data_IF_401515412372
#
_entry.id   IF_401515412372
#
_cell.length_a   1.000
_cell.length_b   1.000
_cell.length_c   1.000
_cell.angle_alpha   90.00
_cell.angle_beta   90.00
_cell.angle_gamma   90.00
#
_symmetry.space_group_name_H-M   'P 1'
#
loop_
_entity.id
_entity.type
_entity.pdbx_description
1 polymer ?
#
# COMPACT_ATOMS: atom_id res chain seq x y z
N UNK A 1 -2.55 6.72 7.71
CA UNK A 1 -3.38 6.55 6.75
C UNK A 1 -3.10 4.74 7.05
N UNK A 2 -3.02 3.93 6.64
CA UNK A 2 -2.49 2.40 6.17
C UNK A 2 -2.47 2.08 7.85
N UNK A 3 -1.36 2.42 8.37
CA UNK A 3 -1.45 1.75 9.81
C UNK A 3 -2.58 2.30 10.60
N UNK A 4 -3.11 3.49 10.49
CA UNK A 4 -4.76 3.91 11.40
C UNK A 4 -5.70 2.79 10.95
N UNK A 5 -6.08 2.32 9.86
CA UNK A 5 -7.17 1.99 9.29
C UNK A 5 -7.17 0.36 9.66
N UNK A 6 -5.95 -0.30 9.94
CA UNK A 6 -5.50 -1.51 9.99
C UNK A 6 -5.55 -1.07 11.84
N UNK A 7 -5.39 -0.35 12.58
CA UNK A 7 -5.78 -0.55 13.65
C UNK A 7 -6.84 -0.24 14.23
N UNK A 8 -7.76 0.48 13.74
CA UNK A 8 -9.02 0.44 13.29
C UNK A 8 -10.16 -0.85 13.57
N UNK A 9 -9.74 -1.88 11.77
CA UNK A 9 -9.98 -2.84 11.88
C UNK A 9 -9.14 -4.18 13.41
N UNK A 10 -8.01 -3.97 13.37
CA UNK A 10 -7.69 -4.51 14.80
C UNK A 10 -8.65 -4.27 16.35
N UNK A 11 -9.42 -3.44 16.55
CA UNK A 11 -9.70 -2.91 17.09
C UNK A 11 -11.30 -3.92 16.77
N UNK A 12 -11.79 -3.90 16.18
CA UNK A 12 -13.01 -4.19 15.70
C UNK A 12 -12.73 -6.02 16.35
N UNK A 13 -11.37 -6.77 15.70
CA UNK A 13 -11.69 -8.00 16.09
C UNK A 13 -11.36 -7.86 18.20
N UNK A 14 -10.67 -6.96 18.06
CA UNK A 14 -10.42 -6.95 19.82
C UNK A 14 -11.44 -7.09 20.53
N UNK A 15 -12.68 -6.24 20.11
CA UNK A 15 -14.09 -6.07 20.91
C UNK A 15 -14.27 -7.27 20.93
N UNK A 16 -14.65 -7.92 19.72
CA UNK A 16 -15.29 -9.27 19.50
C UNK A 16 -14.43 -10.54 20.13
N UNK A 17 -13.03 -10.48 20.66
CA UNK A 17 -12.51 -11.36 21.04
C UNK A 17 -12.76 -11.36 22.43
N UNK A 18 -12.16 -9.86 22.95
CA UNK A 18 -13.07 -9.92 24.41
C UNK A 18 -14.54 -10.01 24.75
N UNK A 19 -15.65 -9.74 23.73
CA UNK A 19 -17.01 -10.56 24.28
C UNK A 19 -17.10 -11.89 24.62
N UNK A 20 -16.38 -12.74 23.14
CA UNK A 20 -16.82 -13.53 22.78
C UNK A 20 -15.76 -14.47 24.05
N UNK A 21 -14.82 -14.26 24.35
CA UNK A 21 -13.54 -15.50 25.36
C UNK A 21 -13.78 -14.54 26.90
N UNK A 22 -14.03 -13.11 27.07
CA UNK A 22 -14.29 -12.52 28.43
C UNK A 22 -15.65 -12.52 28.89
N UNK A 23 -16.64 -12.37 27.58
CA UNK A 23 -18.12 -11.85 28.36
C UNK A 23 -18.10 -9.90 28.15
N UNK A 24 -16.12 -9.24 28.00
CA UNK A 24 -16.46 -8.33 28.23
C UNK A 24 -17.29 -7.35 27.02
N UNK A 25 -18.07 -6.65 27.25
CA UNK A 25 -18.17 -5.55 26.23
C UNK A 25 -17.80 -3.90 26.70
N UNK A 26 -17.28 -3.55 25.65
CA UNK A 26 -16.53 -2.19 26.24
C UNK A 26 -17.96 -1.70 25.46
N UNK A 27 -18.21 -0.17 26.35
CA UNK A 27 -18.65 0.47 26.24
C UNK A 27 -18.74 1.42 24.77
N UNK A 28 -19.84 1.88 24.45
CA UNK A 28 -19.75 2.16 22.76
C UNK A 28 -18.68 3.47 22.98
N UNK A 29 -19.00 4.46 23.35
CA UNK A 29 -18.41 5.60 23.96
C UNK A 29 -16.75 5.33 23.44
N UNK A 30 -16.01 4.60 23.84
CA UNK A 30 -14.29 3.97 24.19
C UNK A 30 -14.43 2.97 22.69
N UNK A 31 -14.80 2.44 22.73
CA UNK A 31 -15.04 1.12 21.65
C UNK A 31 -15.14 1.72 19.78
N UNK A 32 -16.09 2.84 19.63
CA UNK A 32 -16.45 3.06 18.71
C UNK A 32 -16.03 5.14 17.98
N UNK A 33 -15.51 5.06 16.83
CA UNK A 33 -15.22 6.59 16.54
C UNK A 33 -16.16 7.31 16.42
N UNK A 34 -15.86 8.80 16.19
CA UNK A 34 -17.07 9.57 16.14
C UNK A 34 -18.21 9.46 15.33
N UNK A 35 -17.94 8.79 14.25
CA UNK A 35 -19.46 8.80 13.08
C UNK A 35 -19.85 7.24 13.55
N UNK A 36 -19.62 6.96 14.24
CA UNK A 36 -20.45 5.68 14.52
C UNK A 36 -21.21 6.05 16.28
N UNK A 37 -21.29 7.01 16.57
CA UNK A 37 -22.00 7.11 18.11
C UNK A 37 -20.50 7.10 19.15
N UNK A 38 -19.48 6.82 18.83
CA UNK A 38 -18.58 7.19 19.89
C UNK A 38 -17.81 8.42 20.17
N UNK A 39 -17.21 8.26 21.39
CA UNK A 39 -15.77 9.37 21.07
C UNK A 39 -14.75 9.29 21.00
N UNK A 40 -14.27 7.92 21.16
CA UNK A 40 -12.61 7.82 20.29
C UNK A 40 -12.48 6.15 20.79
N UNK A 41 -11.88 5.80 19.49
CA UNK A 41 -11.54 4.26 19.31
C UNK A 41 -10.34 3.87 19.78
N UNK A 42 -10.46 3.75 21.57
CA UNK A 42 -9.37 3.51 22.21
C UNK A 42 -8.96 1.67 22.05
N UNK A 43 -9.46 0.66 21.61
CA UNK A 43 -8.45 -0.12 21.33
C UNK A 43 -7.95 0.00 20.21
N UNK A 44 -8.08 0.54 18.96
CA UNK A 44 -7.39 1.35 18.11
C UNK A 44 -5.67 1.97 18.18
N UNK A 45 -6.47 2.86 19.19
CA UNK A 45 -5.10 3.27 20.19
C UNK A 45 -4.32 2.44 21.15
N UNK A 46 -4.55 1.52 21.15
CA UNK A 46 -4.14 0.65 22.34
C UNK A 46 -3.31 -0.06 21.28
N UNK A 47 -3.61 -0.73 20.39
CA UNK A 47 -2.79 -1.54 19.35
C UNK A 47 -1.73 -0.69 18.75
N UNK A 48 -2.13 0.38 18.12
CA UNK A 48 -0.83 1.35 17.82
C UNK A 48 0.44 1.40 18.80
N UNK A 49 -0.21 1.97 19.93
CA UNK A 49 0.61 2.39 21.23
C UNK A 49 1.22 1.04 21.33
N UNK A 50 1.11 -0.46 21.44
CA UNK A 50 1.32 -1.54 21.19
C UNK A 50 2.28 -1.77 20.17
N UNK A 51 2.28 -1.47 18.99
CA UNK A 51 2.97 -1.13 17.33
C UNK A 51 4.05 -0.47 17.90
N UNK A 52 3.92 0.87 18.51
CA UNK A 52 5.05 1.73 19.05
C UNK A 52 5.90 1.14 19.29
N UNK A 53 5.62 0.71 21.20
CA UNK A 53 6.31 0.37 21.82
C UNK A 53 7.45 -0.52 21.04
N UNK A 54 6.76 -2.29 20.23
CA UNK A 54 7.51 -3.29 19.76
C UNK A 54 8.21 -2.26 18.62
N UNK A 55 8.16 -1.33 18.20
CA UNK A 55 8.81 -0.85 16.84
C UNK A 55 10.11 0.01 17.83
N UNK A 56 9.71 0.54 18.49
CA UNK A 56 11.18 1.06 19.10
C UNK A 56 11.73 0.38 19.89
N UNK A 57 11.88 -0.80 20.28
CA UNK A 57 12.40 -1.51 21.36
C UNK A 57 13.78 -2.26 20.65
N UNK A 58 13.07 -2.98 19.48
CA UNK A 58 13.85 -3.47 18.07
C UNK A 58 13.66 -4.15 17.33
N UNK A 59 14.80 -3.66 16.21
CA UNK A 59 14.32 -4.88 15.06
C UNK A 59 14.79 -6.28 14.38
N UNK A 60 15.40 -6.48 15.57
CA UNK A 60 16.12 -8.12 15.57
C UNK A 60 14.87 -8.87 15.79
N UNK A 61 14.12 -9.12 17.13
CA UNK A 61 13.21 -9.89 17.05
C UNK A 61 11.86 -9.74 16.43
N UNK A 62 11.57 -8.49 15.71
CA UNK A 62 11.09 -8.18 15.08
C UNK A 62 10.84 -9.20 13.83
N UNK A 63 12.07 -8.98 13.06
CA UNK A 63 11.89 -9.55 11.46
C UNK A 63 11.26 -11.54 11.70
N UNK A 64 11.79 -12.08 13.13
CA UNK A 64 11.17 -13.44 13.30
C UNK A 64 9.95 -13.46 13.72
N UNK A 65 9.15 -12.40 14.26
CA UNK A 65 7.76 -12.48 14.81
C UNK A 65 7.01 -12.03 13.53
N UNK A 66 7.47 -11.20 12.85
CA UNK A 66 6.79 -11.02 11.94
C UNK A 66 6.64 -12.10 10.66
N UNK A 67 7.77 -12.79 10.53
CA UNK A 67 7.73 -14.27 9.75
C UNK A 67 6.97 -15.26 10.27
N UNK A 68 6.91 -15.59 11.54
CA UNK A 68 5.68 -16.32 11.98
C UNK A 68 3.94 -15.98 11.90
N UNK A 69 3.87 -14.19 12.18
CA UNK A 69 2.56 -14.14 12.18
C UNK A 69 2.36 -13.99 10.60
N UNK A 70 3.11 -13.86 9.67
CA UNK A 70 2.62 -13.73 8.11
C UNK A 70 2.07 -16.05 7.95
N UNK A 71 2.69 -15.97 8.62
CA UNK A 71 2.50 -18.03 8.35
C UNK A 71 1.43 -18.19 9.20
N UNK A 72 1.26 -17.79 10.12
CA UNK A 72 0.00 -18.03 10.97
C UNK A 72 -1.30 -17.29 10.19
N UNK A 73 -0.86 -16.14 9.71
CA UNK A 73 -2.72 -15.62 9.01
C UNK A 73 -2.78 -16.44 7.81
N UNK A 74 -1.48 -16.84 6.89
CA UNK A 74 -1.61 -17.80 5.65
C UNK A 74 -2.61 -18.94 5.81
N UNK A 75 -2.08 -19.50 6.98
CA UNK A 75 -3.08 -21.16 7.86
C UNK A 75 -4.21 -20.58 8.16
N UNK A 76 -4.60 -19.27 8.90
CA UNK A 76 -6.00 -18.79 8.87
C UNK A 76 -6.76 -18.63 7.43
N UNK A 77 -6.27 -17.94 6.43
CA UNK A 77 -6.89 -17.90 5.11
C UNK A 77 -6.91 -19.41 4.90
N UNK A 78 -5.95 -20.39 4.65
CA UNK A 78 -6.37 -21.66 3.88
C UNK A 78 -7.23 -22.32 4.58
N UNK A 79 -7.47 -22.56 6.22
CA UNK A 79 -8.78 -22.66 7.04
C UNK A 79 -10.07 -22.33 6.66
N UNK A 80 -10.06 -20.91 6.24
CA UNK A 80 -11.31 -20.37 6.29
C UNK A 80 -11.35 -21.00 4.93
N UNK A 81 -11.03 -20.94 3.81
CA UNK A 81 -10.98 -21.16 2.24
C UNK A 81 -11.68 -22.64 2.34
N UNK A 82 -10.93 -23.53 3.04
CA UNK A 82 -10.67 -25.10 2.73
C UNK A 82 -12.06 -25.40 4.09
N UNK A 83 -12.11 -24.87 4.92
CA UNK A 83 -14.21 -25.50 5.84
C UNK A 83 -15.19 -24.61 4.88
N UNK A 84 -14.93 -22.85 4.59
CA UNK A 84 -16.04 -22.60 4.13
C UNK A 84 -16.34 -22.85 2.49
N UNK A 85 -15.50 -23.72 2.03
CA UNK A 85 -16.17 -24.33 0.72
C UNK A 85 -17.03 -25.33 0.88
N UNK A 86 -17.15 -26.08 1.80
CA UNK A 86 -18.38 -26.96 2.09
C UNK A 86 -19.28 -26.50 2.68
N UNK A 87 -19.42 -25.23 2.94
CA UNK A 87 -20.71 -24.40 3.80
C UNK A 87 -21.16 -23.66 2.26
N UNK A 88 -20.55 -23.54 0.88
CA UNK A 88 -20.69 -22.36 0.24
C UNK A 88 -22.95 -22.99 -0.10
N UNK A 89 -23.96 -21.89 0.32
CA UNK A 89 -25.27 -22.17 -0.57
C UNK A 89 -24.68 -20.95 -1.82
N UNK A 90 -25.16 -21.89 -3.07
CA UNK A 90 -25.31 -21.29 -4.14
C UNK A 90 -26.28 -19.62 -4.37
N UNK A 91 -27.22 -20.07 -3.35
CA UNK A 91 -28.62 -19.57 -3.28
C UNK A 91 -28.28 -18.17 -2.81
N UNK A 92 -27.44 -18.14 -2.18
CA UNK A 92 -26.88 -16.42 -1.73
C UNK A 92 -25.89 -15.50 -2.82
N UNK A 93 -25.81 -16.23 -4.33
CA UNK A 93 -25.31 -15.96 -5.18
C UNK A 93 -26.49 -15.30 -6.40
N UNK A 94 -27.87 -16.15 -5.96
CA UNK A 94 -28.31 -15.79 -7.09
C UNK A 94 -29.55 -15.01 -6.93
N UNK A 95 -29.71 -14.13 -6.00
CA UNK A 95 -30.31 -13.18 -5.16
C UNK A 95 -29.43 -12.14 -4.75
N UNK A 96 -29.68 -10.92 -5.66
CA UNK A 96 -28.92 -10.86 -7.12
C UNK A 96 -27.66 -10.96 -7.10
N UNK A 97 -26.75 -11.37 -8.00
CA UNK A 97 -25.05 -11.39 -7.82
C UNK A 97 -25.00 -9.94 -7.37
N UNK A 98 -25.26 -9.57 -8.48
CA UNK A 98 -25.08 -7.73 -8.57
C UNK A 98 -25.95 -6.63 -8.11
N UNK A 99 -26.47 -6.54 -6.83
CA UNK A 99 -27.87 -5.89 -6.54
C UNK A 99 -27.53 -4.42 -6.92
N UNK A 100 -26.21 -3.79 -6.90
CA UNK A 100 -25.91 -2.72 -7.20
C UNK A 100 -25.58 -2.19 -8.67
N UNK A 101 -25.67 -3.21 -9.55
CA UNK A 101 -25.02 -3.45 -10.66
C UNK A 101 -23.39 -2.79 -11.03
N UNK A 102 -23.11 -2.38 -12.28
CA UNK A 102 -21.57 -2.30 -11.98
C UNK A 102 -21.32 -0.89 -11.34
N UNK A 103 -21.88 0.12 -11.18
CA UNK A 103 -21.48 1.02 -10.47
C UNK A 103 -21.20 0.20 -8.84
N UNK A 104 -21.86 -0.06 -8.16
CA UNK A 104 -21.44 -1.01 -7.04
C UNK A 104 -20.33 -1.41 -7.08
N UNK A 105 -20.24 -2.37 -8.12
CA UNK A 105 -18.56 -3.16 -8.25
C UNK A 105 -17.53 -1.84 -8.44
N UNK A 106 -17.71 -1.17 -9.15
CA UNK A 106 -16.78 -0.27 -9.68
C UNK A 106 -16.44 0.81 -8.18
N UNK A 107 -17.33 0.94 -7.21
CA UNK A 107 -17.52 1.93 -5.94
C UNK A 107 -16.78 0.77 -4.78
N UNK A 108 -17.30 -0.86 -5.20
CA UNK A 108 -16.30 -1.58 -4.20
C UNK A 108 -14.76 -1.87 -4.49
N UNK A 109 -14.71 -2.22 -5.61
CA UNK A 109 -13.33 -2.17 -6.47
C UNK A 109 -12.34 -1.11 -6.00
N UNK A 110 -12.74 0.30 -5.92
CA UNK A 110 -12.14 1.45 -5.35
C UNK A 110 -11.60 1.39 -3.86
N UNK A 111 -12.74 0.53 -3.30
CA UNK A 111 -12.72 1.27 -1.70
C UNK A 111 -11.33 -0.61 -1.02
N UNK A 112 -11.62 -1.62 -1.94
CA UNK A 112 -11.30 -3.13 -2.12
C UNK A 112 -9.86 -2.70 -2.34
N UNK A 113 -9.23 -1.59 -3.12
CA UNK A 113 -7.79 -1.01 -3.52
C UNK A 113 -7.39 -0.79 -2.49
N UNK A 114 -7.73 -0.73 -1.17
CA UNK A 114 -6.98 -0.49 0.53
C UNK A 114 -6.34 -1.88 0.44
N UNK A 115 -6.86 -3.39 0.30
CA UNK A 115 -6.18 -4.14 0.55
C UNK A 115 -5.07 -4.42 -0.39
N UNK A 116 -5.06 -4.05 -1.24
CA UNK A 116 -3.66 -4.49 -1.83
C UNK A 116 -2.58 -3.34 -1.46
N UNK A 117 -2.68 -2.18 -0.91
CA UNK A 117 -1.55 -1.42 -0.35
C UNK A 117 -0.56 -2.25 0.43
N UNK A 118 0.42 -1.87 0.18
CA UNK A 118 1.67 -2.58 1.26
C UNK A 118 2.80 -3.30 0.60
N UNK A 119 2.55 -3.67 -0.92
CA UNK A 119 3.50 -3.86 -1.88
C UNK A 119 4.59 -2.68 -2.28
N UNK A 120 4.31 -1.75 -1.98
CA UNK A 120 5.71 -0.73 -2.36
C UNK A 120 6.45 -0.94 -1.11
N UNK A 121 6.32 -1.53 0.33
CA UNK A 121 7.26 -1.26 1.57
C UNK A 121 8.13 -2.53 1.03
N UNK A 122 8.13 -3.49 -0.27
CA UNK A 122 9.17 -4.67 -0.64
C UNK A 122 10.42 -3.42 -0.67
N UNK A 123 9.87 -2.43 -1.80
CA UNK A 123 11.39 -1.54 -2.33
C UNK A 123 12.00 -0.75 -0.76
N UNK A 124 11.17 -0.58 -0.02
CA UNK A 124 12.36 0.01 0.81
C UNK A 124 13.13 -1.04 1.32
N UNK A 125 13.53 -2.20 0.62
CA UNK A 125 14.07 -3.37 1.33
C UNK A 125 15.24 -3.86 0.30
N UNK A 126 15.07 -2.78 -0.87
CA UNK A 126 16.34 -3.16 -1.58
C UNK A 126 17.20 -3.10 -1.33
N UNK A 127 17.99 -2.35 -0.68
CA UNK A 127 19.65 -2.36 0.20
C UNK A 127 19.62 -3.89 1.31
N UNK A 128 18.66 -4.26 1.45
CA UNK A 128 19.15 -5.58 2.07
C UNK A 128 18.66 -7.02 1.09
N UNK A 129 18.61 -6.92 -0.10
CA UNK A 129 18.06 -8.00 -0.98
C UNK A 129 19.62 -8.49 -1.42
N UNK A 130 19.88 -9.87 -1.67
CA UNK A 130 21.41 -10.17 -2.30
C UNK A 130 20.90 -9.87 -3.54
N UNK A 131 19.82 -10.44 -4.69
CA UNK A 131 19.80 -10.19 -5.94
C UNK A 131 18.40 -8.95 -5.97
N UNK A 132 18.65 -7.70 -5.50
CA UNK A 132 17.45 -6.68 -5.94
C UNK A 132 16.97 -7.14 -7.48
N UNK A 133 17.64 -7.02 -8.48
CA UNK A 133 17.45 -6.79 -9.72
C UNK A 133 16.42 -8.06 -10.30
N UNK A 134 16.76 -9.53 -9.58
CA UNK A 134 15.51 -10.84 -9.83
C UNK A 134 14.48 -10.75 -9.06
N UNK A 135 14.90 -10.51 -7.62
CA UNK A 135 14.37 -10.78 -6.45
C UNK A 135 12.97 -10.16 -5.86
N UNK A 136 13.38 -8.72 -6.48
CA UNK A 136 12.44 -7.66 -6.38
C UNK A 136 11.09 -8.02 -7.33
N UNK A 137 11.49 -7.75 -8.63
CA UNK A 137 10.49 -7.78 -9.27
C UNK A 137 9.54 -9.63 -9.12
N UNK A 138 9.98 -10.45 -8.78
CA UNK A 138 8.99 -11.73 -8.92
C UNK A 138 8.14 -11.82 -7.58
N UNK A 139 9.04 -10.76 -6.39
CA UNK A 139 8.42 -11.05 -5.16
C UNK A 139 7.00 -9.73 -5.16
N UNK A 140 7.35 -8.76 -6.33
CA UNK A 140 6.07 -7.66 -7.06
C UNK A 140 5.11 -8.43 -7.18
N UNK A 141 5.22 -9.47 -8.46
CA UNK A 141 4.38 -9.66 -9.31
C UNK A 141 4.00 -10.97 -8.51
N UNK A 142 4.50 -12.00 -8.08
CA UNK A 142 4.05 -13.57 -8.13
C UNK A 142 3.45 -12.75 -6.53
N UNK A 143 3.59 -12.11 -5.69
CA UNK A 143 3.18 -11.53 -4.50
C UNK A 143 2.13 -10.70 -4.70
N UNK A 144 1.86 -9.83 -5.55
CA UNK A 144 0.42 -9.34 -5.95
C UNK A 144 -0.45 -10.50 -6.68
N UNK A 145 -0.11 -11.13 -7.26
CA UNK A 145 -0.68 -12.12 -7.96
C UNK A 145 -1.50 -13.59 -7.16
N UNK A 146 -0.47 -13.49 -6.15
CA UNK A 146 -0.98 -14.59 -5.04
C UNK A 146 -1.88 -14.25 -4.20
N UNK A 147 -1.79 -12.98 -3.85
CA UNK A 147 -3.10 -12.32 -2.75
C UNK A 147 -4.17 -11.96 -3.31
N UNK A 148 -3.72 -11.12 -4.62
CA UNK A 148 -5.42 -11.29 -5.73
C UNK A 148 -6.02 -12.43 -5.46
N UNK A 149 -5.41 -14.23 -5.95
CA UNK A 149 -6.07 -15.07 -6.00
C UNK A 149 -6.55 -15.55 -4.47
N UNK A 150 -6.06 -15.53 -3.36
CA UNK A 150 -6.43 -15.38 -1.90
C UNK A 150 -7.45 -14.49 -1.94
N UNK A 151 -8.05 -13.12 -2.13
CA UNK A 151 -8.91 -12.19 -1.71
C UNK A 151 -9.88 -12.59 -2.78
N UNK A 152 -10.18 -12.84 -4.10
CA UNK A 152 -11.23 -13.48 -4.88
C UNK A 152 -11.21 -15.23 -4.24
N UNK A 153 -10.51 -15.94 -3.82
CA UNK A 153 -11.46 -17.03 -2.83
C UNK A 153 -12.06 -16.46 -1.95
N UNK A 154 -11.16 -15.65 -1.22
CA UNK A 154 -11.75 -15.18 0.30
C UNK A 154 -13.69 -14.42 -0.23
N UNK A 155 -13.59 -13.56 -1.07
CA UNK A 155 -14.59 -13.09 -1.08
C UNK A 155 -15.49 -14.12 -1.71
N UNK A 156 -15.45 -15.02 -2.78
CA UNK A 156 -16.49 -16.20 -3.17
C UNK A 156 -17.38 -16.73 -1.71
N UNK A 157 -15.88 -17.38 -0.93
CA UNK A 157 -16.36 -18.37 0.11
C UNK A 157 -16.90 -17.34 0.83
N UNK A 158 -16.67 -16.46 1.86
CA UNK A 158 -17.46 -15.81 2.76
C UNK A 158 -19.18 -15.08 1.96
N UNK A 159 -18.91 -14.86 0.80
CA UNK A 159 -20.50 -14.68 0.49
C UNK A 159 -21.37 -15.69 -0.09
N UNK A 160 -20.75 -16.77 -0.09
CA UNK A 160 -21.48 -17.86 -0.86
C UNK A 160 -21.58 -18.73 0.74
N UNK A 161 -20.85 -18.38 2.09
CA UNK A 161 -21.71 -19.11 2.87
C UNK A 161 -22.26 -18.11 4.16
N UNK A 162 -22.54 -16.91 3.65
CA UNK A 162 -23.79 -15.94 4.47
C UNK A 162 -23.80 -14.89 3.25
N UNK A 163 -25.33 -14.43 3.34
CA UNK A 163 -25.84 -13.54 2.40
C UNK A 163 -25.14 -12.24 2.27
N UNK A 164 -24.78 -11.26 1.53
CA UNK A 164 -24.02 -10.10 1.63
C UNK A 164 -24.45 -8.94 2.96
N UNK A 165 -25.97 -9.09 2.96
CA UNK A 165 -26.66 -8.04 3.38
C UNK A 165 -26.07 -8.28 4.94
N UNK A 166 -25.56 -9.16 5.31
CA UNK A 166 -25.08 -9.86 7.17
C UNK A 166 -23.74 -9.78 7.56
N UNK A 167 -23.13 -9.05 5.98
CA UNK A 167 -21.34 -9.36 6.15
C UNK A 167 -20.59 -7.72 6.63
N UNK A 168 -22.09 -6.63 6.76
CA UNK A 168 -21.46 -5.11 7.31
C UNK A 168 -21.50 -5.71 9.19
N UNK A 169 -19.99 -6.13 9.32
CA UNK A 169 -19.50 -6.39 10.40
C UNK A 169 -18.15 -6.04 10.62
N UNK A 170 -17.45 -5.69 12.10
CA UNK A 170 -16.15 -5.61 12.37
C UNK A 170 -15.50 -7.01 11.62
N UNK A 171 -16.39 -8.19 11.78
CA UNK A 171 -14.97 -9.33 11.98
C UNK A 171 -16.01 -10.42 10.82
N UNK A 172 -15.86 -9.73 9.80
CA UNK A 172 -16.75 -10.61 8.76
C UNK A 172 -16.10 -12.34 8.48
N UNK A 173 -14.70 -12.31 8.39
CA UNK A 173 -14.55 -13.70 8.56
C UNK A 173 -14.61 -14.85 9.66
N UNK A 174 -14.39 -14.45 10.96
CA UNK A 174 -14.43 -15.06 12.23
C UNK A 174 -16.18 -15.06 12.12
N UNK A 175 -16.89 -14.04 11.99
CA UNK A 175 -18.49 -14.30 11.87
C UNK A 175 -19.39 -15.21 11.20
N UNK A 176 -18.44 -15.38 10.03
CA UNK A 176 -19.49 -16.26 9.18
C UNK A 176 -19.22 -17.65 10.00
N UNK A 177 -18.12 -18.12 9.85
CA UNK A 177 -17.62 -19.07 10.84
C UNK A 177 -18.51 -19.45 12.18
N UNK A 178 -19.07 -18.72 12.99
CA UNK A 178 -20.07 -18.50 13.79
C UNK A 178 -21.51 -18.77 13.17
N UNK A 179 -21.71 -18.05 11.97
CA UNK A 179 -23.18 -18.46 11.75
C UNK A 179 -23.09 -19.92 11.03
N UNK A 180 -22.32 -20.49 10.54
CA UNK A 180 -22.02 -22.06 10.23
C UNK A 180 -22.18 -23.33 11.35
N UNK A 181 -21.81 -22.61 12.47
CA UNK A 181 -22.31 -23.21 13.57
C UNK A 181 -20.77 -24.05 13.84
N UNK A 182 -19.51 -23.46 13.77
CA UNK A 182 -17.88 -23.04 14.15
C UNK A 182 -17.79 -22.34 14.76
N UNK A 183 -18.49 -23.03 16.01
CA UNK A 183 -17.62 -21.04 17.21
C UNK A 183 -16.09 -21.36 17.55
N UNK A 184 -15.26 -22.92 16.90
CA UNK A 184 -13.95 -22.76 17.99
C UNK A 184 -13.37 -21.91 16.99
N UNK A 185 -13.82 -22.10 15.42
CA UNK A 185 -12.99 -21.84 14.12
C UNK A 185 -13.23 -20.09 14.05
N UNK A 186 -14.33 -19.54 15.20
CA UNK A 186 -14.45 -18.32 15.02
C UNK A 186 -13.14 -17.52 15.98
N UNK A 187 -13.05 -18.36 17.31
CA UNK A 187 -11.78 -17.86 18.15
C UNK A 187 -10.51 -17.99 17.52
N UNK A 188 -9.95 -19.30 16.70
CA UNK A 188 -9.06 -19.32 16.09
C UNK A 188 -8.71 -18.36 15.32
N UNK A 189 -9.57 -17.80 14.39
CA UNK A 189 -8.96 -16.81 13.34
C UNK A 189 -8.91 -15.07 14.27
N UNK A 190 -10.06 -15.04 14.81
CA UNK A 190 -9.68 -13.71 15.94
C UNK A 190 -8.62 -13.43 16.41
N UNK A 191 -7.76 -15.19 17.09
CA UNK A 191 -6.66 -14.63 17.55
C UNK A 191 -5.70 -14.76 16.36
N UNK A 192 -5.79 -15.21 14.99
CA UNK A 192 -4.68 -15.48 14.32
C UNK A 192 -4.72 -13.95 13.90
N UNK A 193 -5.82 -12.80 13.34
CA UNK A 193 -6.26 -12.12 12.94
C UNK A 193 -5.64 -10.74 13.68
N UNK A 194 -6.03 -11.32 14.92
CA UNK A 194 -5.34 -10.09 15.87
C UNK A 194 -3.65 -10.10 15.98
N UNK A 195 -3.09 -11.45 15.85
CA UNK A 195 -1.41 -11.09 16.11
C UNK A 195 -0.93 -10.72 14.33
N UNK A 196 -2.08 -10.99 13.36
CA UNK A 196 -1.60 -10.49 11.83
C UNK A 196 -1.86 -8.84 12.15
N UNK A 197 -2.91 -8.54 12.14
CA UNK A 197 -2.73 -7.02 11.99
C UNK A 197 -2.01 -6.37 12.67
N UNK A 198 -1.29 -6.64 13.91
CA UNK A 198 -0.14 -6.01 14.90
C UNK A 198 0.87 -5.80 13.77
N UNK A 199 0.87 -7.43 13.21
CA UNK A 199 2.69 -7.42 12.25
C UNK A 199 2.24 -6.34 11.32
N UNK A 200 0.98 -6.15 10.52
CA UNK A 200 0.54 -5.56 9.53
C UNK A 200 0.52 -4.39 9.84
N UNK A 201 0.10 -3.30 10.46
CA UNK A 201 0.76 -2.45 11.47
C UNK A 201 2.38 -1.89 11.49
N UNK A 202 2.64 -2.76 11.88
CA UNK A 202 4.15 -2.41 12.66
C UNK A 202 4.93 -2.41 10.75
N UNK A 203 4.72 -3.36 10.30
CA UNK A 203 5.90 -3.59 8.41
C UNK A 203 5.53 -1.87 8.05
N UNK A 204 4.09 -1.67 8.15
CA UNK A 204 3.70 -0.51 6.85
C UNK A 204 4.43 0.76 7.89
N UNK A 205 4.05 0.86 9.54
CA UNK A 205 4.69 1.95 10.20
C UNK A 205 6.16 1.86 9.77
N UNK A 206 7.27 0.85 10.06
CA UNK A 206 8.35 0.95 9.81
C UNK A 206 8.66 1.67 8.25
N UNK A 207 7.96 0.97 7.32
CA UNK A 207 8.09 1.38 5.90
C UNK A 207 7.93 3.02 5.78
N UNK A 208 7.18 3.51 6.06
CA UNK A 208 7.05 4.72 6.35
C UNK A 208 8.27 5.87 6.68
N UNK A 209 8.24 4.98 8.46
CA UNK A 209 9.50 5.79 9.48
C UNK A 209 10.82 6.53 8.24
N UNK A 210 10.46 4.72 7.27
CA UNK A 210 11.76 5.07 6.32
C UNK A 210 12.29 6.04 5.34
N UNK A 211 10.90 5.98 4.96
CA UNK A 211 10.49 7.23 3.62
C UNK A 211 10.98 8.59 4.42
N UNK A 212 10.23 8.85 5.45
CA UNK A 212 10.27 10.16 6.03
C UNK A 212 12.20 10.72 6.37
N UNK A 213 12.84 9.39 6.88
CA UNK A 213 14.34 9.23 7.03
C UNK A 213 14.78 9.70 5.62
N UNK A 214 14.37 8.83 4.56
CA UNK A 214 15.46 9.45 3.20
C UNK A 214 15.23 10.52 2.98
N UNK A 215 13.95 10.94 3.21
CA UNK A 215 13.63 12.51 3.01
C UNK A 215 13.93 13.78 4.20
N UNK A 216 14.39 13.22 4.72
CA UNK A 216 14.91 14.53 5.68
C UNK A 216 16.26 14.26 5.44
N UNK A 217 17.12 12.65 4.85
CA UNK A 217 18.67 12.80 4.47
C UNK A 217 19.01 13.72 3.47
N UNK A 218 17.62 13.85 2.39
CA UNK A 218 18.03 14.23 1.06
C UNK A 218 17.88 15.71 1.39
N UNK A 219 17.36 16.20 2.36
CA UNK A 219 17.14 17.78 3.05
C UNK A 219 15.94 18.43 2.19
N UNK A 220 14.41 17.11 1.77
CA UNK A 220 13.61 17.93 1.64
C UNK A 220 12.71 17.73 2.57
N UNK A 221 13.12 17.65 4.01
CA UNK A 221 12.58 17.80 5.27
C UNK A 221 13.93 17.76 5.96
N UNK A 222 13.43 18.43 7.26
CA UNK A 222 14.02 19.25 8.22
C UNK A 222 15.31 17.93 8.93
N UNK A 223 16.42 18.39 8.73
CA UNK A 223 17.39 17.73 9.47
C UNK A 223 16.99 16.48 10.99
N UNK A 224 16.13 17.11 11.60
CA UNK A 224 15.82 16.16 12.48
C UNK A 224 14.94 14.88 12.39
N UNK A 225 14.81 14.38 10.99
CA UNK A 225 13.66 13.68 10.43
C UNK A 225 14.99 12.34 10.60
N UNK A 226 16.20 13.14 9.68
CA UNK A 226 17.31 12.41 9.29
C UNK A 226 18.43 11.81 10.89
N UNK A 227 17.73 12.15 11.75
CA UNK A 227 18.52 11.11 13.49
C UNK A 227 17.70 9.84 13.89
N UNK A 228 19.31 9.07 13.81
CA UNK A 228 19.08 7.72 14.22
C UNK A 228 19.47 7.27 15.69
N UNK A 229 18.59 6.08 16.51
CA UNK A 229 19.31 6.19 17.95
C UNK A 229 20.44 5.16 17.76
N UNK A 230 21.33 5.70 18.64
CA UNK A 230 23.09 5.22 18.25
C UNK A 230 22.31 3.97 18.83
N UNK A 231 21.78 2.99 19.60
CA UNK A 231 21.43 1.41 20.20
C UNK A 231 21.07 0.86 19.33
N UNK A 232 19.76 1.33 19.18
CA UNK A 232 18.70 0.32 18.06
C UNK A 232 18.52 0.76 17.14
N UNK A 233 19.28 1.44 16.13
CA UNK A 233 19.31 1.76 14.78
C UNK A 233 18.17 2.25 14.10
N UNK A 234 16.95 2.59 15.00
CA UNK A 234 15.80 3.09 14.51
C UNK A 234 15.62 4.43 13.95
N UNK A 235 15.16 4.95 13.01
CA UNK A 235 14.54 7.01 12.66
C UNK A 235 13.55 7.22 14.17
N UNK A 236 13.93 7.14 15.12
CA UNK A 236 13.39 7.41 16.13
C UNK A 236 12.12 8.77 15.91
N UNK A 237 12.89 9.75 15.70
CA UNK A 237 11.98 10.91 15.29
C UNK A 237 11.11 10.54 14.37
N UNK A 238 11.48 10.79 13.28
CA UNK A 238 10.43 9.95 12.12
C UNK A 238 9.27 8.61 12.53
N UNK A 239 9.70 7.59 13.70
CA UNK A 239 9.24 7.09 14.03
C UNK A 239 7.94 7.54 14.80
N UNK A 240 7.79 8.61 16.04
CA UNK A 240 7.63 9.27 16.47
C UNK A 240 6.47 9.97 16.30
N UNK A 241 6.55 10.31 14.77
CA UNK A 241 5.55 11.47 13.91
C UNK A 241 4.98 10.61 13.87
N UNK A 242 5.11 9.13 12.83
CA UNK A 242 3.67 8.42 12.22
C UNK A 242 3.61 7.75 13.55
N UNK A 243 3.42 7.58 14.42
CA UNK A 243 2.85 6.65 15.17
C UNK A 243 1.72 7.93 15.76
N UNK A 244 2.41 9.27 16.47
CA UNK A 244 1.15 10.00 16.92
C UNK A 244 0.31 10.47 15.78
N UNK A 245 0.55 10.71 14.37
CA UNK A 245 -0.16 10.57 13.63
C UNK A 245 -1.13 9.74 13.58
N UNK A 246 -0.68 8.15 13.45
CA UNK A 246 -1.75 7.69 13.12
C UNK A 246 -2.15 7.43 14.03
N UNK A 247 -2.00 7.46 15.67
CA UNK A 247 -3.23 7.34 16.75
C UNK A 247 -4.03 8.34 16.75
N UNK A 248 -3.78 9.63 16.18
CA UNK A 248 -4.65 10.54 16.53
C UNK A 248 -5.65 10.45 15.18
N UNK A 249 -5.32 9.71 14.35
CA UNK A 249 -6.24 9.55 12.81
C UNK A 249 -7.29 8.24 13.23
N UNK A 250 -6.69 7.26 13.97
CA UNK A 250 -7.34 5.71 14.42
C UNK A 250 -8.05 5.63 15.30
N UNK A 251 -7.82 7.33 16.66
CA UNK A 251 -8.90 7.41 17.56
C UNK A 251 -9.93 7.89 17.34
N UNK A 252 -10.05 8.88 16.03
CA UNK A 252 -11.54 9.89 16.21
C UNK A 252 -11.87 9.17 14.25
N UNK A 253 -11.23 8.78 13.43
CA UNK A 253 -11.94 8.54 11.79
C UNK A 253 -12.20 7.28 11.57
N UNK A 254 -13.31 7.06 10.92
CA UNK A 254 -13.82 5.82 10.60
C UNK A 254 -12.68 4.96 9.84
N UNK A 255 -13.16 3.19 9.93
CA UNK A 255 -11.93 2.38 8.51
C UNK A 255 -12.20 2.62 7.11
N UNK A 256 -13.70 3.18 7.05
CA UNK A 256 -14.18 3.77 5.52
C UNK A 256 -13.72 5.10 5.24
N UNK A 257 -13.52 5.80 5.88
CA UNK A 257 -12.99 7.24 6.02
C UNK A 257 -11.15 7.00 5.85
N UNK A 258 -10.82 6.27 6.46
CA UNK A 258 -9.36 6.28 6.39
C UNK A 258 -8.76 5.50 5.16
N UNK A 259 -9.76 4.51 4.99
CA UNK A 259 -9.36 3.89 3.82
C UNK A 259 -9.53 4.44 2.17
N UNK A 260 -10.68 5.38 2.49
CA UNK A 260 -10.62 6.41 1.09
C UNK A 260 -9.36 7.20 1.04
N UNK A 261 -9.37 8.22 2.33
CA UNK A 261 -7.72 9.05 2.39
C UNK A 261 -6.54 8.38 1.69
N UNK A 262 -6.70 7.00 2.20
CA UNK A 262 -5.51 6.12 1.65
C UNK A 262 -5.39 5.75 0.41
N UNK A 263 -6.74 5.17 -0.58
CA UNK A 263 -6.82 5.11 -1.58
C UNK A 263 -6.71 6.20 -2.68
N UNK A 264 -7.63 7.64 -2.21
CA UNK A 264 -6.73 8.59 -2.84
C UNK A 264 -5.26 8.98 -3.31
N UNK A 265 -4.68 9.02 -1.75
CA UNK A 265 -3.39 9.26 -1.39
C UNK A 265 -2.22 7.90 -2.85
N UNK A 266 -2.73 6.75 -2.64
CA UNK A 266 -2.29 5.24 -3.27
C UNK A 266 -2.43 5.57 -4.69
N UNK A 267 -3.32 5.78 -5.39
CA UNK A 267 -3.95 5.87 -6.71
C UNK A 267 -3.04 7.30 -6.84
N UNK A 268 -2.94 7.91 -6.54
CA UNK A 268 -2.68 9.35 -6.78
C UNK A 268 -1.05 9.32 -6.85
N UNK A 269 -0.04 8.32 -6.03
CA UNK A 269 1.13 8.06 -6.05
C UNK A 269 1.15 7.16 -7.27
N UNK A 270 0.59 5.72 -7.05
CA UNK A 270 0.86 5.24 -8.34
C UNK A 270 1.13 5.99 -10.15
N UNK A 271 -0.60 6.86 -10.24
CA UNK A 271 -0.91 7.42 -11.35
C UNK A 271 1.24 8.04 -11.80
N UNK A 272 1.27 9.14 -10.69
CA UNK A 272 2.89 9.78 -10.82
C UNK A 272 3.59 8.88 -11.17
N UNK A 273 3.89 7.80 -10.47
CA UNK A 273 4.93 6.74 -10.94
C UNK A 273 4.77 5.88 -12.14
N UNK A 274 3.68 5.92 -12.59
CA UNK A 274 3.50 5.22 -14.36
C UNK A 274 3.77 6.09 -15.12
N UNK A 275 3.51 7.33 -14.84
CA UNK A 275 3.93 8.86 -16.00
C UNK A 275 5.40 8.94 -15.83
N UNK A 276 5.55 8.94 -14.50
CA UNK A 276 7.19 8.74 -14.07
C UNK A 276 8.12 7.76 -15.29
N UNK A 277 7.77 6.93 -14.73
CA UNK A 277 8.27 5.26 -16.04
C UNK A 277 8.37 5.97 -17.54
N UNK A 278 6.93 6.38 -18.05
CA UNK A 278 6.51 7.04 -19.28
C UNK A 278 7.40 7.97 -20.31
N UNK A 279 7.97 8.92 -18.84
CA UNK A 279 8.76 10.05 -19.32
C UNK A 279 10.10 9.52 -19.42
N UNK A 280 10.51 8.93 -18.43
CA UNK A 280 11.85 8.25 -18.30
C UNK A 280 12.33 7.33 -19.23
N UNK A 281 11.46 6.87 -20.17
CA UNK A 281 11.15 6.10 -21.14
C UNK A 281 11.55 7.05 -22.33
N UNK A 282 11.34 8.15 -22.35
CA UNK A 282 11.80 9.50 -23.14
C UNK A 282 13.32 10.20 -23.25
N UNK A 283 13.06 10.56 -21.46
CA UNK A 283 14.01 10.93 -21.10
C UNK A 283 15.46 10.67 -20.77
N UNK A 284 15.93 9.21 -20.42
CA UNK A 284 16.70 8.38 -20.50
C UNK A 284 16.57 6.93 -21.54
N UNK A 285 16.77 7.06 -22.39
CA UNK A 285 16.59 5.75 -22.79
C UNK A 285 17.72 5.10 -23.06
N UNK A 286 18.72 4.80 -23.10
CA UNK A 286 20.01 4.30 -22.91
C UNK A 286 20.48 3.92 -21.53
N UNK A 287 19.39 4.22 -20.43
CA UNK A 287 19.93 3.74 -19.08
C UNK A 287 19.76 2.19 -19.44
N UNK A 288 20.84 1.12 -18.55
CA UNK A 288 21.04 -0.36 -18.50
C UNK A 288 19.74 -0.20 -17.88
N UNK A 289 18.77 -1.29 -18.50
CA UNK A 289 17.17 -1.50 -17.40
C UNK A 289 17.24 -2.84 -17.07
N UNK A 290 17.23 -3.42 -15.71
CA UNK A 290 17.14 -4.86 -15.58
C UNK A 290 16.32 -6.20 -16.26
N UNK A 291 14.96 -4.86 -15.34
CA UNK A 291 13.84 -5.08 -15.41
C UNK A 291 13.03 -4.39 -16.65
N UNK A 292 12.25 -4.64 -17.70
CA UNK A 292 10.87 -3.65 -18.77
C UNK A 292 10.23 -4.15 -18.38
N UNK A 293 9.24 -3.29 -18.06
CA UNK A 293 7.65 -3.48 -18.00
C UNK A 293 7.07 -3.88 -19.57
N UNK A 294 6.46 -5.20 -19.85
CA UNK A 294 5.83 -5.31 -21.38
C UNK A 294 5.42 -4.68 -21.75
N UNK A 295 4.44 -3.86 -21.50
CA UNK A 295 3.95 -2.64 -22.21
C UNK A 295 3.38 -1.70 -21.08
N UNK A 296 3.93 -0.78 -21.11
CA UNK A 296 3.60 0.94 -21.05
C UNK A 296 3.06 1.53 -22.13
N UNK A 297 3.89 0.89 -23.21
CA UNK A 297 3.95 2.14 -24.28
C UNK A 297 3.87 0.83 -25.22
N UNK A 298 3.26 0.31 -25.86
CA UNK A 298 2.36 -0.45 -27.21
C UNK A 298 0.97 0.56 -27.85
N UNK A 299 0.01 1.07 -26.78
CA UNK A 299 -1.05 1.29 -27.72
C UNK A 299 -0.88 2.73 -27.85
N UNK A 300 -0.03 3.85 -26.71
CA UNK A 300 0.05 4.73 -26.96
C UNK A 300 0.84 5.61 -28.07
N UNK A 301 1.84 4.59 -28.37
CA UNK A 301 2.81 4.99 -29.63
C UNK A 301 2.26 4.79 -30.94
N UNK A 302 1.27 3.68 -30.60
CA UNK A 302 0.46 3.04 -31.89
C UNK A 302 -0.71 3.95 -32.25
N UNK A 303 -1.17 4.63 -31.11
CA UNK A 303 -2.24 5.75 -31.24
C UNK A 303 -2.01 6.92 -32.08
N UNK A 304 -0.82 7.10 -31.28
CA UNK A 304 -0.13 8.93 -31.58
C UNK A 304 0.22 8.93 -33.15
N UNK A 305 0.87 7.62 -33.60
CA UNK A 305 1.85 7.36 -35.08
C UNK A 305 0.51 7.34 -35.82
N UNK A 306 -0.76 6.33 -35.95
CA UNK A 306 -2.36 6.73 -36.63
C UNK A 306 -2.33 8.08 -37.28
N UNK A 307 -2.85 8.82 -35.95
CA UNK A 307 -3.86 9.82 -35.89
C UNK A 307 -2.38 10.99 -37.11
N UNK A 308 -1.17 10.89 -36.37
CA UNK A 308 -0.18 11.73 -37.03
C UNK A 308 -0.05 11.38 -38.87
N UNK A 309 -0.41 10.27 -39.17
CA UNK A 309 0.12 9.74 -40.67
C UNK A 309 -1.52 9.47 -41.76
N UNK A 310 -2.54 10.52 -40.81
CA UNK A 310 -3.55 10.25 -42.35
C UNK A 310 -3.56 11.10 -43.38
N UNK A 311 -2.98 12.16 -43.23
CA UNK A 311 -2.95 13.21 -44.42
C UNK A 311 -1.42 13.02 -44.41
N UNK A 312 -0.09 12.40 -44.75
CA UNK A 312 0.90 13.06 -45.54
C UNK A 312 0.71 11.62 -46.92
N UNK A 313 1.28 12.39 -47.63
CA UNK A 313 1.80 11.97 -48.95
C UNK A 313 2.59 10.31 -48.68
N UNK A 314 3.01 9.56 -49.58
CA UNK A 314 3.42 7.88 -48.93
C UNK A 314 4.97 8.28 -49.24
N UNK A 315 5.59 9.62 -50.10
CA UNK A 315 7.10 10.15 -50.49
C UNK A 315 7.97 10.76 -49.36
N UNK A 316 6.91 11.38 -48.38
CA UNK A 316 7.35 11.93 -47.11
C UNK A 316 7.81 11.08 -46.05
N UNK A 317 7.48 9.84 -46.00
CA UNK A 317 7.70 8.87 -44.67
C UNK A 317 9.11 8.30 -44.80
N UNK A 318 10.24 8.91 -44.34
CA UNK A 318 11.75 8.00 -44.52
C UNK A 318 12.18 8.18 -42.46
N UNK A 319 12.02 7.18 -42.26
CA UNK A 319 12.20 6.25 -40.61
C UNK A 319 13.51 7.09 -39.94
N UNK A 320 14.34 8.00 -40.55
CA UNK A 320 15.29 8.57 -39.75
C UNK A 320 15.33 9.94 -39.94
N UNK A 321 14.28 11.20 -40.42
CA UNK A 321 14.71 12.02 -40.55
C UNK A 321 13.25 13.02 -39.66
N UNK A 322 13.25 13.23 -38.62
CA UNK A 322 12.89 13.97 -37.41
C UNK A 322 12.66 15.20 -38.27
N UNK A 323 12.10 16.22 -39.58
CA UNK A 323 11.74 17.52 -39.29
C UNK A 323 10.81 17.48 -40.38
N UNK A 324 9.53 17.51 -39.71
CA UNK A 324 8.60 18.28 -40.73
C UNK A 324 8.08 19.76 -40.57
N UNK A 325 8.33 20.68 -40.97
CA UNK A 325 7.99 21.92 -40.57
C UNK A 325 7.05 22.35 -40.61
N UNK A 326 5.72 21.93 -41.43
CA UNK A 326 4.55 22.78 -42.12
C UNK A 326 3.35 21.99 -40.88
N UNK A 327 3.13 21.52 -39.61
CA UNK A 327 2.04 21.78 -38.47
C UNK A 327 1.94 22.60 -37.89
N UNK A 328 2.12 23.82 -38.09
CA UNK A 328 1.05 24.88 -37.15
C UNK A 328 -0.19 24.58 -36.67
N UNK A 329 -0.32 24.21 -35.41
CA UNK A 329 -1.63 24.02 -34.20
C UNK A 329 -1.27 23.97 -33.27
N UNK A 330 -2.41 24.02 -32.13
CA UNK A 330 -2.02 24.86 -30.81
C UNK A 330 -1.65 23.65 -29.93
N UNK A 331 -0.73 24.11 -28.81
CA UNK A 331 -0.19 23.39 -27.67
C UNK A 331 -1.20 23.08 -26.76
N UNK A 332 -1.63 22.23 -26.31
CA UNK A 332 -1.97 21.26 -25.67
C UNK A 332 -1.25 22.14 -24.19
N UNK A 333 -2.58 22.42 -23.49
CA UNK A 333 -2.41 22.87 -21.68
C UNK A 333 -1.36 22.12 -21.06
N UNK A 334 -1.11 20.99 -21.06
CA UNK A 334 -0.39 19.66 -20.62
C UNK A 334 0.88 19.78 -20.75
N UNK A 335 1.38 20.62 -22.49
CA UNK A 335 2.45 20.78 -22.78
C UNK A 335 3.00 21.76 -21.82
N UNK A 336 2.58 22.31 -21.82
CA UNK A 336 3.06 24.32 -21.31
C UNK A 336 3.55 23.56 -19.71
N UNK A 337 2.38 22.62 -18.89
CA UNK A 337 2.78 22.25 -17.45
C UNK A 337 4.11 21.88 -17.66
N UNK A 338 3.81 20.53 -17.99
CA UNK A 338 5.44 19.56 -18.53
C UNK A 338 6.37 20.90 -18.78
N UNK A 339 6.48 21.69 -19.38
CA UNK A 339 7.50 22.60 -19.79
C UNK A 339 7.90 23.11 -18.40
N UNK A 340 6.79 23.66 -17.83
CA UNK A 340 7.18 24.34 -16.85
C UNK A 340 7.63 23.53 -15.55
N UNK A 341 7.80 22.77 -15.58
CA UNK A 341 8.04 21.56 -14.63
C UNK A 341 9.45 21.51 -14.67
N UNK A 342 9.76 20.68 -15.82
CA UNK A 342 10.97 20.52 -16.08
C UNK A 342 11.80 21.90 -16.66
N UNK A 343 11.47 22.71 -16.89
CA UNK A 343 12.61 24.32 -16.26
C UNK A 343 13.04 24.32 -15.07
N UNK A 344 11.92 23.82 -13.66
CA UNK A 344 12.10 24.03 -12.42
C UNK A 344 13.47 22.90 -12.03
N UNK A 345 13.20 21.59 -12.67
CA UNK A 345 14.19 20.46 -12.22
C UNK A 345 15.49 20.64 -12.41
N UNK A 346 15.40 21.18 -14.13
CA UNK A 346 16.91 21.69 -14.63
C UNK A 346 17.64 22.30 -13.81
N UNK A 347 17.07 23.53 -13.14
CA UNK A 347 17.59 24.31 -12.62
C UNK A 347 17.93 23.90 -10.97
N UNK A 348 17.24 23.67 -10.46
CA UNK A 348 17.56 22.38 -9.00
C UNK A 348 18.71 21.21 -9.47
N UNK A 349 18.62 20.92 -10.41
CA UNK A 349 19.86 19.56 -10.30
C UNK A 349 21.08 20.33 -11.03
N UNK A 350 21.04 21.29 -12.02
CA UNK A 350 22.25 21.94 -11.96
C UNK A 350 23.01 23.04 -10.74
N UNK A 351 22.23 23.22 -9.59
CA UNK A 351 22.18 23.97 -8.34
C UNK A 351 23.05 23.19 -8.01
N UNK A 352 22.53 21.49 -7.54
CA UNK A 352 23.37 20.70 -6.99
C UNK A 352 24.09 20.10 -7.28
N UNK A 353 24.67 19.87 -8.34
CA UNK A 353 25.44 19.12 -9.34
C UNK A 353 26.69 20.39 -8.64
N UNK A 354 26.40 21.96 -9.26
CA UNK A 354 28.05 22.64 -8.97
C UNK A 354 27.85 22.95 -7.17
N UNK A 355 27.16 22.62 -6.12
CA UNK A 355 27.27 23.27 -5.01
C UNK A 355 28.06 21.36 -4.52
N UNK A 356 28.07 20.15 -5.14
CA UNK A 356 28.69 18.99 -4.90
C UNK A 356 30.50 19.21 -5.35
N UNK A 357 30.43 19.93 -6.68
CA UNK A 357 31.80 19.83 -7.66
C UNK A 357 32.22 21.49 -6.61
N UNK A 358 31.64 22.31 -6.46
CA UNK A 358 32.44 22.94 -5.26
C UNK A 358 32.89 22.64 -4.04
N UNK A 359 32.74 21.48 -3.37
CA UNK A 359 33.49 20.83 -2.09
C UNK A 359 34.44 19.31 -2.73
N UNK A 360 35.40 20.03 -3.14
CA UNK A 360 36.24 19.38 -3.50
C UNK A 360 36.93 17.76 -2.12
N UNK A 361 36.08 16.61 -2.54
CA UNK A 361 37.29 15.38 -2.00
C UNK A 361 37.53 15.24 -0.59
N UNK A 362 38.30 14.04 -0.28
CA UNK A 362 37.36 12.81 -0.02
C UNK A 362 37.28 12.16 1.01
N UNK A 363 36.95 10.84 1.06
CA UNK A 363 36.99 9.90 2.62
C UNK A 363 36.23 10.08 3.25
N UNK A 364 36.28 8.56 4.02
CA UNK A 364 35.43 7.97 5.25
C UNK A 364 33.63 8.14 5.42
N UNK A 365 32.96 7.26 4.55
CA UNK A 365 32.13 7.05 5.08
C UNK A 365 31.66 5.18 4.46
N UNK A 366 32.09 4.49 4.05
CA UNK A 366 32.16 3.22 3.48
C UNK A 366 32.19 2.39 4.87
N UNK A 367 31.89 2.60 5.88
CA UNK A 367 32.17 1.08 6.98
C UNK A 367 31.44 0.83 7.86
N UNK A 368 30.14 1.35 8.11
CA UNK A 368 28.79 1.30 8.66
C UNK A 368 27.68 0.01 8.13
N UNK A 369 28.53 -0.27 7.27
CA UNK A 369 27.34 -1.71 6.80
C UNK A 369 28.43 -2.88 6.73
N UNK A 370 28.56 -3.46 7.84
CA UNK A 370 28.96 -4.82 8.14
C UNK A 370 28.47 -5.53 9.28
N UNK A 371 27.64 -6.57 10.12
CA UNK A 371 27.11 -6.95 10.56
C UNK A 371 25.40 -6.33 11.24
#
# INVERSE_FOLDING_TARGET
MIASTVAVGWGGYFNSFLETVFGITLPQAISHDITHGGIVNLPAILGLLIVAWIALTGIRASGIANALFTTAKVFAILFVLTVGVFHIKLENWTTPFAPYGIAGIMTGAALTFFAYTGFDGITSLLEEVKRPERDIPIALIGGISLCALFYVAMSAVITGMVHWTKLDVPNPAAFVLMQVGIPWGEALISISVLFGLIATMLGNSLSASRILFAMGRDGLLPEWFAFVHPTRRVPRNAAYVIYTAAIIFAGFLSISELAELANIGGLTAFTLVTISVMVMRYTDPERKRIFKVPAILGYWAYWNNRFSCVNCKPSCCDVYKIHCVACNRPYHILQLWIQAFQGRYRILYWERESKVKAKGSPTKRASLFSI
#
